data_IF_846061073246
#
_entry.id   IF_846061073246
#
_cell.length_a   1.000
_cell.length_b   1.000
_cell.length_c   1.000
_cell.angle_alpha   90.00
_cell.angle_beta   90.00
_cell.angle_gamma   90.00
#
_symmetry.space_group_name_H-M   'P 1'
#
loop_
_entity.id
_entity.type
_entity.pdbx_description
1 polymer ?
#
# COMPACT_ATOMS: atom_id res chain seq x y z
N UNK A 1 -3.39 18.02 -10.92
CA UNK A 1 -2.66 17.25 -11.61
C UNK A 1 -1.42 16.97 -11.12
N UNK A 2 -0.94 18.15 -10.18
CA UNK A 2 0.42 17.74 -9.53
C UNK A 2 0.78 17.00 -8.43
N UNK A 3 -0.55 16.84 -8.00
CA UNK A 3 -0.86 15.66 -6.74
C UNK A 3 -0.78 14.27 -7.16
N UNK A 4 -1.07 14.52 -8.48
CA UNK A 4 -1.09 12.96 -9.09
C UNK A 4 0.12 12.48 -9.09
N UNK A 5 0.57 12.96 -9.43
CA UNK A 5 1.93 12.90 -10.48
C UNK A 5 3.13 12.56 -9.04
N UNK A 6 3.03 13.45 -8.05
CA UNK A 6 3.69 12.97 -6.92
C UNK A 6 3.48 12.18 -6.16
N UNK A 7 1.88 11.60 -5.54
CA UNK A 7 1.70 10.45 -4.83
C UNK A 7 2.18 8.67 -6.21
N UNK A 8 1.87 8.84 -7.65
CA UNK A 8 2.44 8.03 -8.80
C UNK A 8 4.45 7.92 -8.15
N UNK A 9 5.03 8.92 -8.09
CA UNK A 9 5.95 9.05 -7.38
C UNK A 9 6.92 8.56 -6.16
N UNK A 10 5.94 8.52 -5.57
CA UNK A 10 6.24 7.91 -4.32
C UNK A 10 5.82 6.46 -4.17
N UNK A 11 4.81 5.72 -4.91
CA UNK A 11 4.23 4.56 -4.75
C UNK A 11 5.79 3.78 -5.59
N UNK A 12 6.08 4.63 -6.23
CA UNK A 12 7.47 3.78 -7.12
C UNK A 12 8.57 3.78 -6.36
N UNK A 13 8.66 4.94 -5.66
CA UNK A 13 9.62 4.37 -4.48
C UNK A 13 9.68 4.29 -3.18
N UNK A 14 8.35 3.82 -2.96
CA UNK A 14 8.15 3.10 -1.55
C UNK A 14 8.29 1.51 -2.30
N UNK A 15 7.94 1.02 -3.59
CA UNK A 15 7.81 -0.21 -3.92
C UNK A 15 9.20 -0.71 -4.50
N UNK A 16 9.99 0.04 -4.97
CA UNK A 16 10.85 -0.27 -5.90
C UNK A 16 12.19 0.48 -6.14
N UNK A 17 12.22 2.12 -5.42
CA UNK A 17 13.04 2.69 -5.72
C UNK A 17 13.22 3.24 -6.82
N UNK A 18 12.64 2.64 -7.82
CA UNK A 18 12.68 2.88 -8.80
C UNK A 18 13.67 1.80 -10.22
N UNK A 19 13.69 1.05 -9.21
CA UNK A 19 15.00 -0.27 -9.69
C UNK A 19 14.49 -1.41 -10.48
N UNK A 20 13.60 -1.54 -10.84
CA UNK A 20 12.82 -2.99 -11.74
C UNK A 20 12.22 -2.83 -12.30
N UNK A 21 11.83 -3.55 -13.54
CA UNK A 21 11.29 -2.87 -14.59
C UNK A 21 9.42 -2.77 -14.55
N UNK A 22 8.93 -3.58 -13.35
CA UNK A 22 7.99 -3.87 -12.47
C UNK A 22 7.83 -2.53 -11.30
N UNK A 23 7.91 -1.30 -11.71
CA UNK A 23 8.42 -0.53 -10.33
C UNK A 23 7.21 -0.24 -9.67
N UNK A 24 6.02 -0.46 -9.98
CA UNK A 24 5.22 -0.10 -9.49
C UNK A 24 4.67 -1.77 -8.50
N UNK A 25 5.02 -2.64 -8.67
CA UNK A 25 4.64 -3.59 -8.61
C UNK A 25 2.95 -4.60 -8.91
N UNK A 26 2.53 -3.83 -10.26
CA UNK A 26 1.31 -3.60 -10.50
C UNK A 26 1.03 -4.99 -11.20
N UNK A 27 1.98 -6.21 -11.16
CA UNK A 27 1.63 -7.65 -11.60
C UNK A 27 1.01 -8.50 -10.50
N UNK A 28 1.49 -7.94 -9.20
CA UNK A 28 0.63 -8.65 -7.86
C UNK A 28 -0.58 -8.49 -7.90
N UNK A 29 -1.25 -7.46 -8.45
CA UNK A 29 -2.83 -7.44 -8.39
C UNK A 29 -3.24 -7.23 -9.52
N UNK A 30 -2.67 -8.08 -10.97
CA UNK A 30 -3.26 -8.20 -12.37
C UNK A 30 -2.18 -9.66 -12.53
N UNK A 31 -2.99 -10.45 -12.85
CA UNK A 31 -2.23 -11.28 -14.16
C UNK A 31 -1.96 -11.20 -15.41
N UNK A 32 -1.23 -10.05 -15.50
CA UNK A 32 -0.88 -9.26 -16.77
C UNK A 32 0.81 -9.16 -16.88
N UNK A 33 1.29 -9.76 -18.14
CA UNK A 33 2.60 -9.66 -17.87
C UNK A 33 3.10 -8.27 -17.95
N UNK A 34 4.21 -7.94 -17.71
CA UNK A 34 4.78 -6.39 -17.59
C UNK A 34 6.21 -6.64 -18.00
N UNK A 35 5.96 -6.14 -18.86
CA UNK A 35 7.64 -6.30 -20.13
C UNK A 35 8.43 -5.30 -19.87
N UNK A 36 7.62 -3.47 -19.50
CA UNK A 36 8.34 -2.82 -19.58
C UNK A 36 8.06 -2.31 -18.27
N UNK A 37 9.13 -0.83 -18.01
CA UNK A 37 8.88 0.30 -16.94
C UNK A 37 7.75 1.02 -17.32
N UNK A 38 7.18 1.53 -18.22
CA UNK A 38 6.19 1.94 -19.15
C UNK A 38 4.66 1.50 -18.90
N UNK A 39 4.29 0.17 -19.02
CA UNK A 39 3.60 -1.14 -18.94
C UNK A 39 3.54 -1.22 -16.87
N UNK A 40 4.30 -0.71 -16.04
CA UNK A 40 3.94 -1.07 -14.47
C UNK A 40 3.31 0.00 -14.56
N UNK A 41 4.25 1.37 -14.86
CA UNK A 41 3.48 2.27 -14.27
C UNK A 41 2.15 2.43 -14.86
N UNK A 42 1.54 2.06 -15.93
CA UNK A 42 0.46 2.27 -16.66
C UNK A 42 -0.79 1.56 -15.82
N UNK A 43 -0.12 -0.26 -15.53
CA UNK A 43 -1.08 -0.60 -14.85
C UNK A 43 -0.90 -0.52 -13.41
N UNK A 44 -0.20 -0.30 -12.90
CA UNK A 44 -0.31 0.67 -11.43
C UNK A 44 -0.88 1.94 -11.18
N UNK A 45 -1.05 2.79 -11.91
CA UNK A 45 -1.81 3.98 -11.89
C UNK A 45 -3.06 3.40 -12.35
N UNK A 46 -3.73 2.66 -13.02
CA UNK A 46 -4.94 2.34 -13.40
C UNK A 46 -5.34 1.74 -11.74
N UNK A 47 -4.55 0.33 -11.24
CA UNK A 47 -4.73 0.04 -9.78
C UNK A 47 -5.21 0.63 -8.56
N UNK A 48 -4.39 1.86 -8.69
CA UNK A 48 -4.30 2.98 -7.88
C UNK A 48 -5.30 3.81 -8.00
N UNK A 49 -5.71 4.13 -9.31
CA UNK A 49 -7.21 4.81 -9.28
C UNK A 49 -8.22 3.82 -9.26
N UNK A 50 -8.41 3.06 -9.15
CA UNK A 50 -9.27 2.06 -9.00
C UNK A 50 -9.49 2.14 -7.42
N UNK A 51 -8.62 1.87 -6.64
CA UNK A 51 -8.53 1.85 -4.94
C UNK A 51 -8.98 3.04 -4.75
N UNK A 52 -8.82 4.06 -5.31
CA UNK A 52 -8.69 5.80 -4.73
C UNK A 52 -10.44 5.98 -4.74
N UNK A 53 -10.72 5.49 -6.44
CA UNK A 53 -12.38 5.96 -6.47
C UNK A 53 -13.54 4.64 -5.73
N UNK A 54 -12.76 3.80 -5.33
CA UNK A 54 -13.76 3.04 -4.41
C UNK A 54 -13.69 3.49 -3.21
N UNK A 55 -12.70 3.51 -2.78
CA UNK A 55 -12.28 4.43 -1.23
C UNK A 55 -13.78 5.72 -1.65
N UNK A 56 -13.38 6.50 -2.16
CA UNK A 56 -14.05 7.65 -2.13
C UNK A 56 -15.77 7.27 -2.28
N UNK A 57 -16.40 6.14 -3.51
CA UNK A 57 -17.44 5.75 -3.18
C UNK A 57 -17.87 5.05 -2.33
N UNK A 58 -17.50 4.92 -1.06
CA UNK A 58 -17.24 4.16 0.21
C UNK A 58 -17.19 4.89 1.17
N UNK A 59 -16.86 6.23 0.76
CA UNK A 59 -17.08 7.48 1.98
C UNK A 59 -15.63 7.36 3.16
N UNK A 60 -14.61 6.68 2.49
CA UNK A 60 -13.54 6.58 3.04
C UNK A 60 -12.54 7.41 3.07
N UNK A 61 -11.37 7.63 3.47
CA UNK A 61 -10.24 8.75 3.83
C UNK A 61 -9.49 7.80 2.30
N UNK A 62 -8.63 9.03 2.20
CA UNK A 62 -7.66 8.83 0.91
C UNK A 62 -6.47 7.86 1.04
N UNK A 63 -6.46 7.71 2.33
CA UNK A 63 -5.19 6.66 3.16
C UNK A 63 -5.81 5.55 2.59
N UNK A 64 -7.22 4.82 3.54
CA UNK A 64 -7.55 4.19 3.28
C UNK A 64 -7.24 2.83 1.45
N UNK A 65 -7.55 4.06 0.47
CA UNK A 65 -7.32 3.63 -1.02
C UNK A 65 -5.68 3.71 -0.93
N UNK A 66 -5.07 3.99 -0.45
CA UNK A 66 -3.16 4.27 -1.03
C UNK A 66 -2.86 3.09 0.27
N UNK A 67 -3.84 2.83 1.21
CA UNK A 67 -3.03 1.49 1.93
C UNK A 67 -3.80 0.00 1.36
N UNK A 68 -4.91 0.31 0.47
CA UNK A 68 -5.38 -0.95 -0.07
C UNK A 68 -4.80 -0.84 -1.30
N UNK A 69 -4.38 -0.39 -2.24
CA UNK A 69 -3.26 -1.07 -3.32
C UNK A 69 -2.24 -2.12 -2.99
N UNK A 70 -1.86 -1.96 -1.53
CA UNK A 70 -0.89 -3.01 -1.02
C UNK A 70 -1.57 -4.27 -0.39
N UNK A 71 -2.78 -4.03 -0.18
CA UNK A 71 -3.63 -5.13 0.69
C UNK A 71 -4.81 -5.26 -0.08
N UNK A 72 -5.21 -4.59 -0.90
CA UNK A 72 -6.32 -5.15 -1.89
C UNK A 72 -7.66 -4.37 -1.27
N UNK A 73 -8.79 -4.64 -2.67
CA UNK A 73 -10.10 -3.61 -2.75
C UNK A 73 -10.45 -4.50 -1.67
N UNK A 74 -10.47 -5.48 -0.72
CA UNK A 74 -11.47 -5.71 0.28
C UNK A 74 -11.30 -5.03 1.77
N UNK A 75 -10.26 -3.97 1.80
CA UNK A 75 -9.58 -3.45 2.74
C UNK A 75 -10.48 -2.40 3.38
N UNK A 76 -10.88 -1.88 1.68
CA UNK A 76 -11.82 -0.38 1.74
C UNK A 76 -13.24 -0.82 2.67
N UNK A 77 -13.61 -2.04 2.35
CA UNK A 77 -14.74 -2.54 2.35
C UNK A 77 -14.65 -2.98 4.47
N UNK A 78 -13.61 -3.30 4.28
CA UNK A 78 -13.31 -3.34 5.85
C UNK A 78 -13.17 -2.06 6.65
N UNK A 79 -12.61 -0.98 6.31
CA UNK A 79 -12.10 0.70 6.80
C UNK A 79 -14.08 1.33 6.89
N UNK A 80 -14.51 1.22 6.01
CA UNK A 80 -15.83 1.36 5.80
C UNK A 80 -16.54 1.16 7.33
N UNK A 81 -16.48 -0.12 7.30
CA UNK A 81 -17.25 -0.97 8.67
C UNK A 81 -16.50 -0.56 9.63
N UNK A 82 -15.40 0.21 9.64
CA UNK A 82 -14.64 0.45 10.67
C UNK A 82 -14.36 1.76 11.18
N UNK A 83 -14.94 2.73 10.65
CA UNK A 83 -15.09 4.25 11.37
C UNK A 83 -14.66 4.88 10.15
N UNK A 84 -13.89 4.52 8.93
CA UNK A 84 -13.93 5.28 7.60
C UNK A 84 -12.52 6.04 7.28
N UNK A 85 -11.48 6.09 8.58
CA UNK A 85 -9.95 6.31 8.29
C UNK A 85 -9.61 5.25 8.63
N UNK A 86 -7.95 5.18 7.49
CA UNK A 86 -7.00 4.49 7.58
C UNK A 86 -5.95 4.66 9.29
N UNK A 87 -5.80 3.41 9.99
CA UNK A 87 -5.09 3.69 11.32
C UNK A 87 -4.15 2.26 11.65
N UNK A 88 -2.86 2.59 11.94
CA UNK A 88 -2.10 0.94 12.02
C UNK A 88 -2.52 0.23 12.84
N UNK A 89 -3.58 0.28 13.84
CA UNK A 89 -4.56 -0.65 14.57
C UNK A 89 -5.07 -1.25 13.95
N UNK A 90 -6.23 -0.31 12.76
CA UNK A 90 -7.09 -1.02 12.07
C UNK A 90 -6.08 -1.63 10.68
N UNK A 91 -4.81 -1.81 10.22
CA UNK A 91 -4.19 -2.22 9.14
C UNK A 91 -3.25 -3.22 9.96
N UNK A 92 -3.18 -3.52 11.22
CA UNK A 92 -2.52 -4.55 11.10
C UNK A 92 -3.68 -5.46 11.97
N UNK A 93 -5.08 -5.36 12.46
CA UNK A 93 -5.82 -6.37 12.42
C UNK A 93 -6.34 -6.78 10.92
N UNK A 94 -6.23 -5.89 10.17
CA UNK A 94 -6.43 -6.68 8.70
C UNK A 94 -5.56 -7.49 8.45
N UNK A 95 -4.39 -7.16 8.53
CA UNK A 95 -2.99 -7.96 8.07
C UNK A 95 -2.86 -8.92 8.98
N UNK A 96 -3.16 -9.23 10.46
CA UNK A 96 -3.07 -10.80 11.21
C UNK A 96 -4.38 -11.33 10.32
N UNK A 97 -5.47 -10.64 10.38
CA UNK A 97 -7.15 -11.56 10.59
C UNK A 97 -7.28 -12.21 8.99
N UNK A 98 -6.99 -11.63 8.05
CA UNK A 98 -7.07 -11.58 6.53
C UNK A 98 -5.98 -11.64 5.48
N UNK A 99 -5.16 -10.77 5.77
CA UNK A 99 -4.08 -10.84 5.10
C UNK A 99 -3.79 -11.82 4.74
N UNK A 100 -2.96 -11.84 5.56
CA UNK A 100 -1.70 -13.34 6.37
C UNK A 100 -2.38 -14.50 6.55
N UNK A 101 -3.64 -15.18 6.37
CA UNK A 101 -4.24 -16.15 6.51
C UNK A 101 -4.66 -16.51 4.80
N UNK A 102 -5.10 -15.31 4.33
CA UNK A 102 -5.31 -15.83 2.85
C UNK A 102 -4.36 -15.88 2.06
N UNK A 103 -2.79 -15.90 2.64
CA UNK A 103 -1.48 -15.83 1.76
C UNK A 103 -0.96 -17.62 2.73
N UNK A 104 -1.50 -17.95 3.10
CA UNK A 104 -1.22 -18.92 3.96
C UNK A 104 -0.27 -19.13 5.17
N UNK A 105 -0.38 -17.87 5.94
CA UNK A 105 0.02 -17.86 7.44
C UNK A 105 -1.25 -17.96 8.39
N UNK A 106 -1.77 -18.81 8.72
CA UNK A 106 -2.39 -19.43 9.63
C UNK A 106 -2.04 -19.23 11.13
N UNK A 107 -0.70 -19.15 10.94
CA UNK A 107 -0.29 -19.28 12.77
C UNK A 107 0.28 -17.93 13.35
N UNK A 108 -0.01 -16.95 12.30
CA UNK A 108 0.31 -15.87 13.30
C UNK A 108 1.79 -15.69 12.61
N UNK A 109 2.48 -15.91 12.13
CA UNK A 109 4.06 -15.90 12.26
C UNK A 109 4.73 -14.56 11.64
N UNK A 110 5.51 -13.99 12.12
CA UNK A 110 6.14 -12.90 12.02
C UNK A 110 7.55 -12.67 11.74
N UNK A 111 8.01 -11.28 10.95
CA UNK A 111 9.61 -11.17 11.04
C UNK A 111 10.06 -9.90 10.84
N UNK A 112 10.87 -9.54 11.06
CA UNK A 112 11.67 -8.02 11.88
C UNK A 112 11.37 -7.27 10.08
N UNK A 113 10.80 -5.97 10.27
CA UNK A 113 10.86 -4.87 9.47
C UNK A 113 11.20 -3.55 10.62
N UNK A 114 12.44 -3.64 10.43
CA UNK A 114 12.75 -2.40 10.83
C UNK A 114 13.36 -1.17 10.46
N UNK A 115 12.13 -0.34 10.84
CA UNK A 115 11.60 1.21 10.49
C UNK A 115 11.54 1.56 11.96
N UNK A 116 11.78 3.03 12.20
CA UNK A 116 11.42 3.80 13.09
C UNK A 116 9.89 3.82 13.13
N UNK A 117 9.32 3.60 12.56
CA UNK A 117 7.30 3.46 12.65
C UNK A 117 7.20 1.86 13.35
N UNK A 118 7.69 1.12 12.55
CA UNK A 118 7.72 -0.49 13.31
C UNK A 118 8.24 -0.63 14.28
N UNK A 119 9.50 -0.41 14.58
CA UNK A 119 10.20 0.03 16.09
C UNK A 119 8.98 0.19 17.11
N UNK A 120 8.61 1.78 16.82
CA UNK A 120 7.55 2.70 17.79
C UNK A 120 6.08 2.13 18.05
N UNK A 121 5.86 1.29 16.90
CA UNK A 121 4.41 0.49 17.08
C UNK A 121 4.50 -0.44 17.78
N UNK A 122 5.12 -1.27 16.82
CA UNK A 122 4.59 -3.11 16.97
C UNK A 122 6.37 -3.90 17.56
N UNK A 123 6.97 -2.79 17.77
CA UNK A 123 8.65 -3.29 18.21
C UNK A 123 9.33 -3.96 16.92
N UNK A 124 8.98 -3.38 15.82
CA UNK A 124 9.75 -3.81 14.77
C UNK A 124 8.80 -5.18 13.80
N UNK A 125 7.94 -5.46 13.75
CA UNK A 125 7.58 -6.74 13.01
C UNK A 125 6.33 -6.72 12.45
N UNK A 126 6.27 -7.70 11.59
CA UNK A 126 5.31 -7.55 10.35
C UNK A 126 4.91 -8.72 10.60
N UNK A 127 3.68 -9.48 10.15
CA UNK A 127 2.85 -10.85 9.83
C UNK A 127 3.92 -11.36 9.00
N UNK A 128 4.20 -12.62 8.31
CA UNK A 128 4.58 -13.06 7.38
C UNK A 128 3.16 -13.42 6.23
N UNK A 129 3.23 -12.68 5.20
CA UNK A 129 2.65 -12.26 4.12
C UNK A 129 1.29 -11.72 4.18
N UNK A 130 1.94 -11.19 5.50
CA UNK A 130 0.54 -9.79 6.20
C UNK A 130 0.44 -8.55 5.14
N UNK A 131 1.20 -8.07 4.04
CA UNK A 131 1.67 -6.82 3.70
C UNK A 131 2.47 -6.28 4.58
N UNK A 132 2.81 -4.99 3.95
CA UNK A 132 2.83 -3.38 4.79
C UNK A 132 2.36 -3.00 5.36
N UNK A 133 1.91 -2.73 6.84
CA UNK A 133 0.46 -2.03 7.58
C UNK A 133 1.28 -0.52 7.63
N UNK A 134 2.30 -0.39 7.28
CA UNK A 134 3.20 0.95 6.94
C UNK A 134 2.96 1.93 5.53
N UNK A 135 2.42 1.04 5.16
CA UNK A 135 2.42 1.42 3.46
C UNK A 135 2.01 3.15 3.07
N UNK A 136 0.08 3.38 3.45
CA UNK A 136 -0.23 4.22 3.42
C UNK A 136 0.94 5.43 4.05
N UNK A 137 1.90 5.13 5.29
CA UNK A 137 2.62 5.86 6.17
C UNK A 137 3.88 6.38 5.51
N UNK A 138 4.80 5.31 4.93
CA UNK A 138 5.50 5.04 3.86
C UNK A 138 5.29 5.76 2.70
N UNK A 139 4.28 6.38 1.87
CA UNK A 139 4.04 6.36 0.41
C UNK A 139 3.90 8.10 0.99
N UNK A 140 3.05 8.51 2.13
CA UNK A 140 2.73 9.66 2.73
C UNK A 140 3.90 10.71 2.95
N UNK A 141 4.96 9.77 3.38
CA UNK A 141 6.54 10.28 3.68
C UNK A 141 6.63 10.46 2.46
N UNK A 142 7.16 9.58 1.71
CA UNK A 142 8.17 9.57 0.71
C UNK A 142 7.60 11.17 -0.41
N UNK A 143 6.25 11.41 -0.35
CA UNK A 143 5.36 12.18 -1.09
C UNK A 143 6.19 13.59 -0.44
N UNK A 144 6.15 13.95 0.69
CA UNK A 144 6.64 15.31 1.14
C UNK A 144 8.58 15.18 1.03
N UNK A 145 9.35 14.34 0.68
CA UNK A 145 10.40 14.10 -0.11
C UNK A 145 10.30 14.58 -1.49
N UNK A 146 9.21 13.53 -2.38
CA UNK A 146 9.39 14.24 -3.77
C UNK A 146 8.60 15.67 -3.85
N UNK A 147 7.74 15.76 -3.29
CA UNK A 147 7.32 17.50 -3.13
C UNK A 147 8.92 18.78 -2.80
N UNK A 148 9.21 18.17 -2.02
CA UNK A 148 10.24 19.01 -1.07
C UNK A 148 11.61 19.01 -2.24
N UNK A 149 11.73 17.69 -3.35
CA UNK A 149 13.29 18.08 -4.35
C UNK A 149 12.62 18.11 -5.75
N UNK A 150 11.56 18.49 -5.83
CA UNK A 150 10.71 18.43 -7.08
C UNK A 150 11.01 18.37 -7.97
N UNK A 151 10.54 17.09 -7.73
CA UNK A 151 10.46 15.47 -8.74
C UNK A 151 9.49 15.77 -9.54
#
# INVERSE_FOLDING_TARGET
VSGNRELVLSIIYTETKGKRTDVMQSTESTHNTIETEEDSIHQGITNLTEMLEYAHEKGVDVWTGVQAYNFGKAYVDYIAKNGGKNTLTLAEGYSKDVVAPSLGNTTGEEYYHITLDSLLFNKGKLYKNGGNIFYAKEVRWNMKIVHLFNW
#
